data_IF_275940967775
#
_entry.id   IF_275940967775
#
_cell.length_a   1.000
_cell.length_b   1.000
_cell.length_c   1.000
_cell.angle_alpha   90.00
_cell.angle_beta   90.00
_cell.angle_gamma   90.00
#
_symmetry.space_group_name_H-M   'P 1'
#
loop_
_entity.id
_entity.type
_entity.pdbx_description
1 polymer ?
#
# COMPACT_ATOMS: atom_id res chain seq x y z
N UNK A 1 -64.02 26.81 2.04
CA UNK A 1 -62.77 26.67 1.56
C UNK A 1 -61.89 26.23 2.48
N UNK A 2 -60.98 25.19 2.99
CA UNK A 2 -59.73 24.95 3.97
C UNK A 2 -58.87 25.98 3.58
N UNK A 3 -58.09 26.60 4.27
CA UNK A 3 -56.81 26.84 4.10
C UNK A 3 -55.69 25.61 3.58
N UNK A 4 -54.60 26.29 2.94
CA UNK A 4 -53.81 25.55 1.90
C UNK A 4 -52.75 25.27 3.51
N UNK A 5 -51.72 23.63 3.12
CA UNK A 5 -51.26 23.06 4.33
C UNK A 5 -49.73 24.28 4.02
N UNK A 6 -49.67 24.90 5.32
CA UNK A 6 -48.11 25.34 5.75
C UNK A 6 -46.74 24.62 5.61
N UNK A 7 -46.05 24.79 4.79
CA UNK A 7 -45.08 23.91 4.46
C UNK A 7 -44.02 24.04 5.81
N UNK A 8 -43.58 23.06 6.11
CA UNK A 8 -42.82 22.53 7.01
C UNK A 8 -41.07 23.65 6.76
N UNK A 9 -41.06 24.66 8.47
CA UNK A 9 -40.21 25.39 8.20
C UNK A 9 -38.23 24.36 8.53
N UNK A 10 -37.96 24.78 7.31
CA UNK A 10 -36.73 24.14 7.25
C UNK A 10 -35.60 24.86 7.72
N UNK A 11 -34.67 24.89 8.66
CA UNK A 11 -33.80 25.22 9.25
C UNK A 11 -33.04 25.88 7.92
N UNK A 12 -32.06 26.35 7.97
CA UNK A 12 -30.83 26.99 6.99
C UNK A 12 -30.23 26.36 6.88
N UNK A 13 -30.05 24.84 6.67
CA UNK A 13 -29.19 24.02 6.32
C UNK A 13 -27.77 24.38 5.73
N UNK A 14 -26.94 24.19 6.99
CA UNK A 14 -25.50 24.32 6.60
C UNK A 14 -24.68 23.89 5.13
N UNK A 15 -24.81 24.38 4.27
CA UNK A 15 -23.80 24.54 2.61
C UNK A 15 -23.00 23.59 3.25
N UNK A 16 -22.49 22.67 2.79
CA UNK A 16 -20.99 21.66 2.66
C UNK A 16 -19.93 22.32 2.25
N UNK A 17 -19.44 22.32 3.13
CA UNK A 17 -17.99 23.50 2.87
C UNK A 17 -17.38 22.43 1.58
N UNK A 18 -16.76 24.20 1.28
CA UNK A 18 -15.71 24.30 0.13
C UNK A 18 -14.39 23.44 -0.29
N UNK A 19 -14.69 22.05 0.48
CA UNK A 19 -13.23 20.98 0.47
C UNK A 19 -13.09 20.46 -0.69
N UNK A 20 -14.37 20.38 -1.60
CA UNK A 20 -14.23 19.60 -2.99
C UNK A 20 -14.01 20.64 -4.04
N UNK A 21 -13.90 21.89 -4.23
CA UNK A 21 -13.87 22.52 -5.74
C UNK A 21 -12.39 22.25 -6.23
N UNK A 22 -11.58 22.34 -5.72
CA UNK A 22 -10.07 21.99 -5.79
C UNK A 22 -9.59 20.72 -7.02
N UNK A 23 -10.50 20.05 -6.81
CA UNK A 23 -10.36 18.40 -7.17
C UNK A 23 -10.85 17.61 -8.82
N UNK A 24 -11.75 18.90 -8.81
CA UNK A 24 -12.74 18.72 -9.95
C UNK A 24 -12.01 19.52 -11.46
N UNK A 25 -11.30 20.29 -11.32
CA UNK A 25 -10.39 20.51 -12.60
C UNK A 25 -9.17 20.00 -12.88
N UNK A 26 -8.64 18.95 -12.00
CA UNK A 26 -7.56 18.00 -12.58
C UNK A 26 -8.09 17.00 -13.45
N UNK A 27 -8.28 16.75 -14.69
CA UNK A 27 -8.47 15.14 -15.73
C UNK A 27 -8.01 13.94 -14.71
N UNK A 28 -9.03 12.91 -14.66
CA UNK A 28 -8.99 11.83 -14.46
C UNK A 28 -7.48 11.47 -14.97
N UNK A 29 -6.39 11.03 -13.43
CA UNK A 29 -5.48 10.03 -14.03
C UNK A 29 -5.52 8.39 -13.95
N UNK A 30 -5.49 8.03 -14.84
CA UNK A 30 -5.35 6.01 -14.77
C UNK A 30 -4.31 5.54 -13.90
N UNK A 31 -4.26 4.58 -12.56
CA UNK A 31 -3.48 4.56 -12.38
C UNK A 31 -2.37 3.83 -12.88
N UNK A 32 -0.97 3.68 -13.22
CA UNK A 32 -0.40 3.66 -14.03
C UNK A 32 -0.06 1.97 -13.94
N UNK A 33 -0.08 1.71 -13.16
CA UNK A 33 -0.06 0.04 -12.71
C UNK A 33 -0.95 -0.62 -13.16
N UNK A 34 -2.70 -0.40 -13.09
CA UNK A 34 -3.92 -0.28 -13.59
C UNK A 34 -3.86 -0.61 -14.76
N UNK A 35 -2.82 0.72 -16.05
CA UNK A 35 -3.08 0.99 -16.88
C UNK A 35 -2.03 -0.20 -17.67
N UNK A 36 -1.66 -1.07 -17.17
CA UNK A 36 -0.39 -1.90 -17.61
C UNK A 36 -0.86 -3.45 -17.57
N UNK A 37 -2.37 -3.49 -16.56
CA UNK A 37 -2.68 -5.08 -16.61
C UNK A 37 -3.03 -5.52 -17.61
N UNK A 38 -2.56 -6.95 -17.89
CA UNK A 38 -2.68 -7.89 -18.76
C UNK A 38 -1.41 -7.61 -20.13
N UNK A 39 -0.95 -6.51 -19.76
CA UNK A 39 0.21 -6.42 -21.22
C UNK A 39 1.39 -6.90 -20.14
N UNK A 40 2.19 -6.03 -19.80
CA UNK A 40 3.14 -6.07 -18.84
C UNK A 40 3.20 -6.13 -17.30
N UNK A 41 2.11 -6.15 -16.56
CA UNK A 41 1.34 -6.21 -15.00
C UNK A 41 1.13 -7.79 -15.49
N UNK A 42 0.98 -7.97 -14.53
CA UNK A 42 0.07 -9.34 -13.59
C UNK A 42 -0.72 -8.86 -12.44
N UNK A 43 -1.75 -9.67 -12.01
CA UNK A 43 -2.64 -9.35 -11.22
C UNK A 43 -2.03 -10.06 -9.81
N UNK A 44 -1.74 -9.63 -8.75
CA UNK A 44 -1.16 -10.06 -7.45
C UNK A 44 -2.04 -11.04 -6.85
N UNK A 45 -3.31 -11.45 -7.30
CA UNK A 45 -3.96 -12.39 -6.69
C UNK A 45 -4.42 -13.44 -8.55
N UNK A 46 -3.92 -14.20 -8.30
CA UNK A 46 -3.85 -15.46 -9.68
C UNK A 46 -4.67 -16.94 -8.88
N UNK A 47 -6.26 -16.89 -9.62
CA UNK A 47 -7.20 -17.88 -9.33
C UNK A 47 -8.21 -17.36 -10.14
N UNK A 48 -8.99 -18.48 -10.41
CA UNK A 48 -9.58 -18.33 -11.01
C UNK A 48 -11.22 -19.66 -10.06
N UNK A 49 -12.24 -18.66 -9.86
CA UNK A 49 -13.05 -19.53 -9.66
C UNK A 49 -14.38 -18.68 -9.62
N UNK A 50 -15.41 -19.45 -9.71
CA UNK A 50 -17.18 -18.84 -10.28
C UNK A 50 -17.81 -18.65 -8.99
N UNK A 51 -18.02 -19.40 -8.57
CA UNK A 51 -19.21 -19.89 -7.12
C UNK A 51 -18.43 -19.05 -5.86
N UNK A 52 -17.29 -19.39 -5.30
CA UNK A 52 -17.17 -18.43 -4.55
C UNK A 52 -15.70 -17.45 -4.48
N UNK A 53 -16.32 -17.21 -5.06
CA UNK A 53 -15.33 -15.73 -5.72
C UNK A 53 -14.96 -14.62 -5.03
N UNK A 54 -16.45 -13.88 -4.66
CA UNK A 54 -16.76 -13.46 -3.66
C UNK A 54 -15.51 -13.50 -1.95
N UNK A 55 -15.98 -14.68 -1.71
CA UNK A 55 -15.14 -15.14 -0.84
C UNK A 55 -13.60 -15.35 -0.78
N UNK A 56 -13.23 -15.86 -1.91
CA UNK A 56 -11.83 -15.68 -1.71
C UNK A 56 -11.35 -14.55 -2.31
N UNK A 57 -11.74 -13.78 -2.64
CA UNK A 57 -11.38 -12.08 -2.79
C UNK A 57 -10.91 -11.16 -1.40
N UNK A 58 -12.13 -11.28 -0.82
CA UNK A 58 -12.49 -10.72 0.86
C UNK A 58 -11.06 -11.40 1.28
N UNK A 59 -11.04 -12.85 1.70
CA UNK A 59 -9.62 -13.13 2.20
C UNK A 59 -8.69 -13.14 1.56
N UNK A 60 -8.20 -13.16 0.40
CA UNK A 60 -6.69 -12.13 0.12
C UNK A 60 -6.72 -11.13 0.12
N UNK A 61 -7.73 -10.26 0.60
CA UNK A 61 -8.01 -8.71 0.98
C UNK A 61 -7.22 -8.79 2.36
N UNK A 62 -8.15 -9.30 3.24
CA UNK A 62 -7.19 -9.72 4.87
C UNK A 62 -5.92 -10.34 4.86
N UNK A 63 -5.72 -11.29 4.36
CA UNK A 63 -4.61 -12.28 3.95
C UNK A 63 -3.50 -11.12 3.80
N UNK A 64 -3.79 -10.11 2.40
CA UNK A 64 -2.63 -9.46 2.14
C UNK A 64 -1.99 -7.94 2.89
N UNK A 65 -3.34 -7.59 3.83
CA UNK A 65 -3.23 -6.73 4.58
C UNK A 65 -2.82 -7.16 5.94
N UNK A 66 -3.27 -8.09 6.50
CA UNK A 66 -2.51 -8.53 7.58
C UNK A 66 -1.16 -8.67 7.70
N UNK A 67 -0.69 -9.63 6.49
CA UNK A 67 0.87 -10.01 6.45
C UNK A 67 1.26 -8.74 6.50
N UNK A 68 1.09 -7.52 5.54
CA UNK A 68 1.99 -6.38 5.58
C UNK A 68 1.66 -5.78 6.35
N UNK A 69 0.75 -5.86 7.35
CA UNK A 69 0.83 -4.77 8.63
C UNK A 69 1.88 -5.64 10.12
N UNK A 70 1.88 -6.75 10.08
CA UNK A 70 3.00 -7.96 10.63
C UNK A 70 3.90 -7.70 10.40
N UNK A 71 4.25 -7.86 8.88
CA UNK A 71 6.34 -7.81 8.52
C UNK A 71 5.99 -6.13 8.22
N UNK A 72 5.48 -4.80 8.08
CA UNK A 72 6.21 -3.99 8.37
C UNK A 72 7.36 -3.51 8.81
N UNK A 73 8.31 -3.99 9.30
CA UNK A 73 9.39 -3.65 9.78
C UNK A 73 10.72 -4.59 8.41
N UNK A 74 9.95 -5.61 7.92
CA UNK A 74 10.80 -6.39 6.60
C UNK A 74 10.90 -5.54 5.71
N UNK A 75 10.30 -4.59 5.32
CA UNK A 75 10.13 -3.77 3.81
C UNK A 75 9.47 -4.56 3.21
N UNK A 76 8.41 -5.21 3.42
CA UNK A 76 7.48 -5.80 2.06
C UNK A 76 7.04 -4.81 0.82
N UNK A 77 7.56 -4.94 -0.16
CA UNK A 77 7.14 -4.86 -1.33
C UNK A 77 5.98 -4.98 -1.80
N UNK A 78 5.72 -6.35 -1.97
CA UNK A 78 4.20 -6.79 -2.26
C UNK A 78 3.65 -8.22 -1.98
N UNK A 79 2.46 -8.29 -1.76
CA UNK A 79 2.25 -10.03 -1.27
C UNK A 79 1.21 -10.26 -2.28
N UNK A 80 1.51 -11.64 -2.89
CA UNK A 80 1.09 -12.22 -4.31
C UNK A 80 0.03 -13.41 -3.50
N UNK A 81 -1.04 -13.73 -3.85
CA UNK A 81 -1.58 -14.88 -3.59
C UNK A 81 -1.91 -15.86 -5.05
N UNK A 82 -1.53 -16.92 -4.94
CA UNK A 82 -1.60 -17.98 -5.81
C UNK A 82 -2.40 -19.18 -5.37
N UNK A 83 -4.25 -19.28 -5.82
CA UNK A 83 -4.79 -20.74 -5.60
C UNK A 83 -4.82 -21.84 -6.31
N UNK A 84 -5.19 -22.62 -6.35
CA UNK A 84 -4.70 -24.21 -7.03
C UNK A 84 -5.73 -24.99 -6.36
N UNK A 85 -6.70 -25.64 -6.21
CA UNK A 85 -7.54 -26.45 -5.73
C UNK A 85 -8.13 -25.99 -4.06
N UNK A 86 -7.48 -26.74 -2.97
CA UNK A 86 -7.75 -26.78 -1.68
C UNK A 86 -6.16 -25.86 -1.18
N UNK A 87 -5.01 -25.45 -1.75
CA UNK A 87 -4.12 -25.10 -1.88
C UNK A 87 -4.10 -23.68 -2.01
N UNK A 88 -3.31 -22.50 -1.34
CA UNK A 88 -3.32 -21.05 -1.16
C UNK A 88 -1.68 -20.80 -1.00
N UNK A 89 -1.13 -20.79 -1.75
CA UNK A 89 0.31 -20.06 -1.53
C UNK A 89 0.72 -19.03 -2.01
N UNK A 90 1.00 -17.88 -0.69
CA UNK A 90 1.26 -16.76 -0.37
C UNK A 90 2.72 -16.52 -0.89
N UNK A 91 2.80 -15.39 -1.67
CA UNK A 91 4.22 -15.14 -1.51
C UNK A 91 4.57 -13.93 -1.15
N UNK A 92 5.34 -13.89 -0.30
CA UNK A 92 6.11 -12.48 0.33
C UNK A 92 7.08 -11.88 -0.49
N UNK A 93 7.27 -10.59 -1.26
CA UNK A 93 8.52 -10.09 -2.12
C UNK A 93 9.20 -8.94 -1.06
N UNK A 94 10.28 -8.96 -0.27
CA UNK A 94 10.95 -8.16 1.13
C UNK A 94 11.73 -8.13 0.45
N UNK A 95 12.51 -6.93 1.22
CA UNK A 95 14.02 -6.44 0.90
C UNK A 95 14.91 -7.25 1.88
N UNK A 96 14.11 -7.87 2.81
CA UNK A 96 14.96 -8.34 4.21
C UNK A 96 14.70 -9.85 4.51
N UNK A 97 14.53 -10.53 3.62
CA UNK A 97 14.14 -12.12 3.98
C UNK A 97 14.28 -12.94 5.32
N UNK A 98 15.23 -12.38 5.53
CA UNK A 98 15.84 -12.51 6.95
C UNK A 98 14.83 -12.42 8.20
N UNK A 99 14.42 -11.49 8.05
CA UNK A 99 13.21 -10.95 8.82
C UNK A 99 12.24 -11.72 8.80
N UNK A 100 11.88 -12.06 7.96
CA UNK A 100 10.41 -13.06 7.28
C UNK A 100 10.70 -14.21 7.53
N UNK A 101 11.83 -15.20 7.94
CA UNK A 101 11.93 -16.23 7.92
C UNK A 101 12.37 -16.22 9.31
N UNK A 102 12.90 -15.51 10.20
CA UNK A 102 13.03 -15.57 11.22
C UNK A 102 14.50 -16.71 11.56
N UNK A 103 14.37 -17.06 13.29
CA UNK A 103 15.88 -17.85 13.46
C UNK A 103 15.36 -18.77 13.48
N UNK A 104 16.16 -20.04 12.78
CA UNK A 104 15.31 -21.69 12.60
C UNK A 104 13.96 -21.97 11.58
N UNK A 105 13.89 -20.95 10.77
CA UNK A 105 11.92 -20.47 10.20
C UNK A 105 10.81 -20.76 11.16
N UNK A 106 11.13 -20.39 12.37
CA UNK A 106 10.02 -19.63 13.57
C UNK A 106 9.25 -18.29 12.55
N UNK A 107 9.84 -17.62 12.36
CA UNK A 107 8.76 -16.40 11.30
C UNK A 107 8.13 -16.89 10.65
N UNK A 108 8.08 -17.96 9.65
CA UNK A 108 7.24 -18.74 8.88
C UNK A 108 6.04 -19.18 9.42
N UNK A 109 6.84 -19.75 10.39
CA UNK A 109 5.50 -21.13 11.25
C UNK A 109 4.70 -20.02 11.67
N UNK A 110 4.88 -19.03 12.98
CA UNK A 110 4.20 -17.85 13.00
C UNK A 110 3.24 -17.06 11.95
N UNK A 111 4.27 -17.13 10.65
CA UNK A 111 3.11 -16.42 9.72
C UNK A 111 1.65 -16.86 9.56
N UNK A 112 2.22 -18.50 9.25
CA UNK A 112 1.29 -19.77 9.00
C UNK A 112 0.24 -19.76 10.47
N UNK A 113 0.52 -20.08 11.34
CA UNK A 113 -0.23 -20.19 12.55
C UNK A 113 -0.75 -19.46 13.35
N UNK A 114 0.28 -18.10 13.15
CA UNK A 114 0.00 -17.49 14.16
C UNK A 114 0.95 -17.29 15.96
N UNK A 115 0.49 -16.18 16.66
CA UNK A 115 1.25 -16.18 18.16
C UNK A 115 0.46 -15.50 18.80
N UNK A 116 -0.80 -16.13 18.94
CA UNK A 116 -1.68 -15.98 19.95
C UNK A 116 -1.52 -15.56 21.09
N UNK A 117 -0.38 -16.51 21.82
CA UNK A 117 0.04 -17.21 22.94
C UNK A 117 1.40 -15.90 23.41
N UNK A 118 2.30 -15.02 22.40
CA UNK A 118 3.50 -14.42 22.90
C UNK A 118 3.29 -13.26 23.59
N UNK A 119 1.63 -13.00 23.62
CA UNK A 119 1.29 -11.39 24.67
C UNK A 119 2.03 -11.01 25.81
N UNK A 120 2.77 -11.69 25.88
CA UNK A 120 3.17 -11.78 27.28
C UNK A 120 5.20 -11.23 26.72
N UNK A 121 5.38 -11.01 25.78
CA UNK A 121 6.71 -10.36 25.64
C UNK A 121 6.53 -9.01 24.31
N UNK A 122 5.11 -8.22 24.31
CA UNK A 122 5.03 -6.96 23.50
C UNK A 122 5.00 -7.06 22.23
N UNK A 123 4.92 -8.44 21.61
CA UNK A 123 4.94 -8.54 20.28
C UNK A 123 3.56 -8.52 19.44
N UNK A 124 3.22 -8.07 18.53
CA UNK A 124 2.26 -7.98 17.67
C UNK A 124 1.43 -9.16 17.64
N UNK A 125 -0.15 -9.27 18.22
CA UNK A 125 -0.90 -10.40 17.96
C UNK A 125 -1.17 -10.62 16.43
N UNK A 126 -0.56 -11.52 16.10
CA UNK A 126 -1.33 -11.64 14.68
C UNK A 126 -1.75 -12.82 14.36
N UNK A 127 -3.03 -13.57 14.25
CA UNK A 127 -4.33 -14.63 13.74
C UNK A 127 -3.16 -15.48 13.30
N UNK A 128 -2.72 -15.22 12.45
CA UNK A 128 -1.90 -16.13 11.67
C UNK A 128 -2.14 -16.66 9.80
N UNK A 129 -2.04 -16.44 8.90
CA UNK A 129 -2.42 -16.99 7.53
C UNK A 129 -3.45 -17.85 7.45
N UNK A 130 -3.35 -18.73 8.09
CA UNK A 130 -4.56 -20.32 8.37
C UNK A 130 -5.94 -19.72 8.64
N UNK A 131 -5.65 -18.65 9.71
CA UNK A 131 -7.15 -18.07 10.12
C UNK A 131 -7.95 -17.84 9.45
N UNK A 132 -7.65 -17.24 8.16
CA UNK A 132 -8.19 -16.64 7.12
C UNK A 132 -8.49 -17.05 6.31
N UNK A 133 -8.58 -18.47 6.06
CA UNK A 133 -8.64 -19.26 5.15
C UNK A 133 -9.16 -21.12 5.27
N UNK A 134 -10.05 -21.48 4.59
CA UNK A 134 -9.77 -22.89 4.70
C UNK A 134 -8.96 -24.03 4.35
N UNK A 135 -8.59 -23.55 3.39
CA UNK A 135 -7.48 -23.73 2.41
C UNK A 135 -6.18 -23.79 3.26
N UNK A 136 -5.19 -25.14 2.50
CA UNK A 136 -4.36 -25.63 3.38
C UNK A 136 -2.94 -24.02 2.92
N UNK A 137 -2.39 -23.12 3.72
CA UNK A 137 -1.62 -22.27 3.34
C UNK A 137 0.03 -22.77 3.47
N UNK A 138 0.83 -21.95 1.99
CA UNK A 138 2.25 -22.59 1.96
C UNK A 138 2.75 -20.97 2.05
N UNK A 139 3.36 -20.64 2.67
CA UNK A 139 4.24 -19.20 2.39
C UNK A 139 5.21 -19.29 2.03
N UNK A 140 5.82 -18.21 1.00
CA UNK A 140 6.97 -18.46 -0.18
C UNK A 140 7.42 -17.30 0.05
N UNK A 141 8.55 -17.03 0.73
CA UNK A 141 9.49 -15.49 0.60
C UNK A 141 10.85 -15.17 -0.25
N UNK A 142 9.82 -14.35 -1.20
CA UNK A 142 11.48 -14.13 -2.25
C UNK A 142 12.22 -12.39 -1.95
N UNK A 143 13.25 -12.12 -2.47
CA UNK A 143 14.02 -11.45 -1.98
C UNK A 143 13.94 -10.42 -3.15
N UNK A 144 14.07 -8.83 -3.02
CA UNK A 144 13.74 -8.04 -3.91
C UNK A 144 15.27 -7.70 -3.97
N UNK A 145 15.68 -8.09 -5.11
CA UNK A 145 17.40 -7.80 -5.38
C UNK A 145 17.49 -6.15 -5.04
N UNK A 146 16.44 -4.99 -5.97
CA UNK A 146 17.10 -3.79 -5.89
C UNK A 146 15.80 -2.88 -5.60
N UNK A 147 15.92 -2.69 -3.94
CA UNK A 147 14.83 -2.49 -3.08
C UNK A 147 14.51 -1.06 -3.53
N UNK A 148 15.70 -0.08 -3.70
CA UNK A 148 15.95 1.60 -3.92
C UNK A 148 15.22 1.69 -4.95
N UNK A 149 14.82 0.55 -6.65
CA UNK A 149 13.84 0.95 -7.38
C UNK A 149 12.68 0.62 -7.28
N UNK A 150 12.50 -0.62 -6.45
CA UNK A 150 10.94 -0.73 -5.93
C UNK A 150 9.84 0.84 -5.64
N UNK A 151 8.74 0.93 -6.38
CA UNK A 151 8.19 1.84 -6.05
C UNK A 151 7.58 2.12 -4.50
N UNK A 152 7.12 1.14 -4.47
CA UNK A 152 6.34 0.81 -2.64
C UNK A 152 7.29 1.01 -1.89
N UNK A 153 8.91 0.45 -2.09
CA UNK A 153 9.78 0.40 -0.30
C UNK A 153 10.42 1.84 -0.61
N UNK A 154 10.12 2.24 -1.59
CA UNK A 154 10.91 3.85 -1.20
C UNK A 154 9.59 4.73 -0.95
N UNK A 155 8.45 4.90 -0.95
CA UNK A 155 7.61 5.69 -0.93
C UNK A 155 7.55 5.29 1.23
N UNK A 156 7.39 3.88 1.20
CA UNK A 156 7.44 3.86 2.62
C UNK A 156 9.11 4.26 3.58
N UNK A 157 9.99 4.22 2.93
CA UNK A 157 11.04 4.72 3.20
C UNK A 157 10.98 6.40 3.54
N UNK A 158 10.49 6.65 2.65
CA UNK A 158 10.36 8.46 2.35
C UNK A 158 9.18 8.86 3.79
N UNK A 159 8.04 7.84 4.17
CA UNK A 159 7.18 8.22 5.08
C UNK A 159 7.94 7.94 6.12
N UNK A 160 8.37 6.72 6.45
CA UNK A 160 9.32 6.60 8.04
C UNK A 160 10.00 7.55 8.02
N UNK A 161 11.03 8.53 6.80
CA UNK A 161 11.67 9.46 7.12
C UNK A 161 10.67 10.89 7.82
N UNK A 162 9.71 10.77 7.39
CA UNK A 162 8.73 11.54 7.57
C UNK A 162 8.16 11.74 9.17
N UNK A 163 8.09 10.83 9.45
CA UNK A 163 7.81 10.29 10.59
C UNK A 163 8.61 10.77 11.82
N UNK A 164 10.14 10.43 11.38
CA UNK A 164 11.03 10.86 12.13
C UNK A 164 11.78 12.51 12.05
N UNK A 165 10.95 13.12 11.78
CA UNK A 165 11.04 14.88 11.57
C UNK A 165 12.03 15.29 10.81
N UNK A 166 12.60 14.49 9.65
CA UNK A 166 13.24 14.61 8.57
C UNK A 166 12.50 15.34 7.57
N UNK A 167 13.17 16.67 7.20
CA UNK A 167 12.50 17.62 6.40
C UNK A 167 12.14 16.80 5.13
N UNK A 168 11.19 17.25 4.81
CA UNK A 168 10.24 16.33 3.71
C UNK A 168 11.18 16.61 2.05
N UNK A 169 11.95 18.03 1.81
CA UNK A 169 12.58 18.43 0.95
C UNK A 169 14.06 16.93 0.73
N UNK A 170 14.23 17.34 1.74
CA UNK A 170 15.65 16.37 1.69
C UNK A 170 15.48 15.22 1.52
N UNK A 171 14.20 14.40 2.24
CA UNK A 171 13.66 12.97 2.25
C UNK A 171 13.77 12.87 0.75
N UNK A 172 12.93 13.36 -0.06
CA UNK A 172 12.36 13.29 -1.65
C UNK A 172 13.74 13.56 -2.17
N UNK A 173 14.59 14.64 -2.22
CA UNK A 173 15.61 14.70 -2.93
C UNK A 173 16.59 13.67 -2.95
N UNK A 174 17.19 12.93 -1.71
CA UNK A 174 17.79 11.70 -1.42
C UNK A 174 17.12 10.88 -2.02
N UNK A 175 16.20 10.09 -2.03
CA UNK A 175 14.96 9.19 -2.66
C UNK A 175 15.12 9.36 -3.75
N UNK A 176 15.01 10.33 -4.38
CA UNK A 176 14.95 10.62 -6.44
C UNK A 176 16.63 10.15 -6.59
N UNK A 177 17.25 10.85 -5.95
CA UNK A 177 18.96 10.63 -6.20
C UNK A 177 19.49 9.17 -6.07
N UNK A 178 18.93 8.63 -5.02
CA UNK A 178 19.41 7.00 -4.73
C UNK A 178 18.80 6.07 -5.72
N UNK A 179 17.33 6.26 -6.03
CA UNK A 179 17.02 5.55 -6.83
C UNK A 179 17.49 5.57 -8.70
N UNK A 180 18.00 6.41 -8.52
CA UNK A 180 18.74 7.30 -10.29
C UNK A 180 20.05 6.25 -10.24
N UNK A 181 20.80 6.57 -8.61
CA UNK A 181 21.95 5.76 -8.37
C UNK A 181 21.94 4.25 -9.17
N UNK A 182 20.65 3.60 -9.03
CA UNK A 182 20.63 2.11 -8.78
C UNK A 182 20.14 1.74 -9.91
N UNK A 183 19.62 2.59 -10.86
CA UNK A 183 19.45 2.62 -12.61
C UNK A 183 18.52 2.61 -12.71
N UNK A 184 17.26 3.14 -11.89
CA UNK A 184 15.66 4.28 -12.63
C UNK A 184 16.28 4.69 -13.66
N UNK A 185 15.12 4.94 -14.76
CA UNK A 185 15.44 5.65 -15.73
C UNK A 185 14.79 7.12 -15.48
N UNK A 186 13.69 7.16 -14.65
CA UNK A 186 13.52 8.24 -14.25
C UNK A 186 12.36 8.00 -13.17
N UNK A 187 12.56 8.49 -12.10
CA UNK A 187 11.74 8.74 -10.63
C UNK A 187 10.22 9.86 -10.12
N UNK A 188 9.52 9.98 -10.51
CA UNK A 188 8.64 10.80 -9.59
C UNK A 188 8.60 10.43 -8.47
N UNK A 189 8.47 11.54 -7.53
CA UNK A 189 8.08 11.48 -5.96
C UNK A 189 7.07 12.71 -5.92
N UNK A 190 5.72 12.28 -4.86
CA UNK A 190 4.56 13.29 -4.71
C UNK A 190 4.59 12.67 -3.29
N UNK A 191 4.38 14.15 -2.54
CA UNK A 191 4.18 14.20 -1.20
C UNK A 191 3.23 15.26 -0.97
N UNK A 192 2.29 14.59 -0.47
CA UNK A 192 0.42 16.03 0.15
C UNK A 192 0.42 15.69 1.54
N UNK A 193 0.07 16.57 2.19
CA UNK A 193 -0.55 16.94 3.85
C UNK A 193 0.13 18.16 3.89
N UNK A 194 0.10 18.27 5.13
CA UNK A 194 0.19 19.21 6.24
C UNK A 194 2.02 19.04 6.44
N UNK A 195 2.58 19.66 5.30
CA UNK A 195 4.25 19.56 5.22
C UNK A 195 5.38 20.48 5.97
N UNK A 196 5.42 19.87 6.49
CA UNK A 196 6.23 20.64 7.97
C UNK A 196 5.37 21.32 8.59
N UNK A 197 4.88 20.92 9.13
CA UNK A 197 3.38 21.40 10.32
C UNK A 197 2.90 22.61 9.85
N UNK A 198 2.58 22.71 8.57
CA UNK A 198 2.21 23.92 8.18
C UNK A 198 0.34 23.92 8.61
N UNK A 199 -0.80 24.83 8.72
CA UNK A 199 -1.69 24.55 9.18
C UNK A 199 -2.54 23.98 7.49
N UNK A 200 -2.08 24.59 6.41
CA UNK A 200 -2.92 24.40 5.33
C UNK A 200 -1.96 23.14 4.51
N UNK A 201 -2.70 22.05 4.22
CA UNK A 201 -2.12 21.37 3.33
C UNK A 201 -1.64 21.30 2.01
N UNK A 202 -0.64 21.39 1.64
CA UNK A 202 -0.01 21.56 -0.01
C UNK A 202 0.66 20.21 -0.39
N UNK A 203 0.59 20.23 -1.67
CA UNK A 203 1.24 19.02 -2.43
C UNK A 203 2.80 19.50 -3.08
N UNK A 204 4.05 18.94 -2.51
CA UNK A 204 4.84 19.31 -3.45
C UNK A 204 5.09 17.78 -4.63
N UNK A 205 5.48 17.96 -5.77
CA UNK A 205 6.14 16.72 -7.11
C UNK A 205 7.93 17.55 -6.69
N UNK A 206 8.71 16.34 -7.17
CA UNK A 206 9.81 16.44 -7.51
C UNK A 206 10.18 15.29 -8.29
N UNK A 207 10.36 15.41 -9.59
CA UNK A 207 10.73 14.33 -10.49
C UNK A 207 12.28 14.45 -11.11
N UNK A 208 12.69 13.85 -11.65
CA UNK A 208 14.30 13.19 -12.40
C UNK A 208 14.11 12.47 -13.35
N UNK A 209 15.05 12.48 -14.55
CA UNK A 209 14.49 11.75 -15.67
C UNK A 209 13.37 11.34 -16.59
N UNK A 210 13.25 10.19 -16.87
CA UNK A 210 11.98 10.10 -17.47
C UNK A 210 10.84 9.39 -16.88
N UNK A 211 9.64 9.36 -17.37
CA UNK A 211 8.55 9.02 -16.33
C UNK A 211 7.32 8.48 -17.74
N UNK A 212 7.37 8.03 -18.43
CA UNK A 212 6.40 7.73 -19.50
C UNK A 212 5.22 7.45 -19.31
N UNK A 213 3.88 7.78 -18.29
CA UNK A 213 2.86 7.59 -17.92
C UNK A 213 1.74 6.95 -18.85
N UNK A 214 1.77 7.71 -20.31
CA UNK A 214 0.88 7.02 -21.38
C UNK A 214 1.36 5.83 -22.26
N UNK A 215 2.65 5.63 -22.25
CA UNK A 215 3.34 4.35 -22.94
C UNK A 215 2.93 3.32 -22.19
N UNK A 216 2.37 2.28 -23.16
CA UNK A 216 2.00 1.30 -22.67
C UNK A 216 2.69 -0.11 -22.19
N UNK A 217 3.70 0.34 -22.84
CA UNK A 217 5.11 -0.69 -22.80
C UNK A 217 6.13 -0.70 -22.13
N UNK A 218 5.93 0.76 -21.47
CA UNK A 218 6.86 1.35 -20.93
C UNK A 218 6.96 0.76 -19.38
N UNK A 219 7.50 -0.01 -18.56
CA UNK A 219 7.45 -0.45 -17.27
C UNK A 219 7.97 0.29 -15.99
N UNK A 220 6.65 1.05 -15.53
CA UNK A 220 6.21 2.00 -14.76
C UNK A 220 5.65 1.11 -13.40
N UNK A 221 6.71 1.23 -12.23
CA UNK A 221 5.86 0.67 -11.03
C UNK A 221 5.62 2.06 -10.69
N UNK A 222 4.49 1.81 -9.54
CA UNK A 222 3.50 2.57 -8.27
C UNK A 222 3.43 1.95 -6.92
N UNK A 223 4.05 3.32 -5.83
CA UNK A 223 4.20 2.75 -4.73
C UNK A 223 3.39 4.27 -4.08
N UNK A 224 2.66 3.82 -3.10
CA UNK A 224 1.88 4.70 -2.06
C UNK A 224 2.01 4.09 -0.76
N UNK A 225 2.47 5.35 0.18
CA UNK A 225 2.65 5.46 1.70
C UNK A 225 1.50 6.25 2.54
N UNK A 226 0.94 5.91 3.37
CA UNK A 226 0.48 6.57 3.98
C UNK A 226 0.91 6.57 5.47
N UNK A 227 0.80 7.42 6.15
CA UNK A 227 1.47 7.75 7.88
C UNK A 227 0.86 9.27 8.16
N UNK A 228 -0.01 8.64 9.35
CA UNK A 228 0.12 10.32 10.56
C UNK A 228 1.50 10.41 11.12
N UNK A 229 1.20 11.81 11.00
CA UNK A 229 2.52 12.78 11.31
C UNK A 229 2.36 12.59 12.68
N UNK A 230 3.34 13.04 13.57
CA UNK A 230 2.87 13.06 15.18
C UNK A 230 2.35 14.75 15.12
N UNK A 231 1.00 15.13 15.30
CA UNK A 231 0.93 16.52 15.70
C UNK A 231 1.94 17.02 17.02
N UNK A 232 2.95 17.70 16.72
CA UNK A 232 3.35 18.51 17.86
C UNK A 232 2.64 19.02 18.97
#
# INVERSE_FOLDING_TARGET
>A
TPPPPTRPNVAPGTTPGHANRTQRNMGQKTHPYGFRLGVIKTWTSKWYEDKQYNKWLHEDIRIKRAVKEYLYNANVASVEVERAANKAKVIVYTARPGMVIGKGGKGIEILKSGNLDSAAKGETKFPGVQSFTSNEVFIDVQEVRKAETNAQLVAENIATQLERRIAFRRAMKKALSTAMKFGAKGVRVRCAGRLGGAEMGRVETYREGRVPLHTLRADVDFGLAGRALPTG
#
